data_IF_821902426508
#
_entry.id   IF_821902426508
#
_cell.length_a   1.000
_cell.length_b   1.000
_cell.length_c   1.000
_cell.angle_alpha   90.00
_cell.angle_beta   90.00
_cell.angle_gamma   90.00
#
_symmetry.space_group_name_H-M   'P 1'
#
loop_
_entity.id
_entity.type
_entity.pdbx_description
1 polymer ?
#
# COMPACT_ATOMS: atom_id res chain seq x y z
N UNK A 1 -13.19 -30.70 -31.82
CA UNK A 1 -14.37 -31.29 -30.37
C UNK A 1 -13.24 -30.66 -29.77
N UNK A 2 -12.06 -30.36 -29.44
CA UNK A 2 -10.93 -30.00 -28.41
C UNK A 2 -11.95 -28.39 -27.96
N UNK A 3 -11.87 -27.47 -29.14
CA UNK A 3 -12.04 -26.10 -29.38
C UNK A 3 -13.20 -25.52 -28.77
N UNK A 4 -14.50 -26.02 -29.04
CA UNK A 4 -15.37 -25.70 -28.97
C UNK A 4 -15.52 -26.10 -26.89
N UNK A 5 -15.20 -26.87 -26.69
CA UNK A 5 -15.42 -26.96 -24.93
C UNK A 5 -14.22 -26.15 -24.36
N UNK A 6 -13.02 -25.81 -24.87
CA UNK A 6 -12.69 -24.71 -24.36
C UNK A 6 -12.90 -23.29 -24.80
N UNK A 7 -13.59 -23.20 -25.77
CA UNK A 7 -14.61 -21.87 -25.61
C UNK A 7 -15.92 -21.33 -24.97
N UNK A 8 -16.57 -22.55 -24.67
CA UNK A 8 -17.28 -22.51 -23.48
C UNK A 8 -17.19 -22.30 -22.50
N UNK A 9 -15.79 -22.86 -22.12
CA UNK A 9 -15.66 -22.80 -20.87
C UNK A 9 -14.49 -21.19 -20.43
N UNK A 10 -13.66 -20.60 -21.22
CA UNK A 10 -13.76 -19.69 -21.49
C UNK A 10 -15.07 -18.56 -21.51
N UNK A 11 -15.85 -18.45 -22.14
CA UNK A 11 -17.40 -17.89 -21.85
C UNK A 11 -17.80 -17.91 -20.37
N UNK A 12 -17.84 -18.93 -19.91
CA UNK A 12 -18.29 -19.10 -18.86
C UNK A 12 -17.93 -18.75 -17.73
N UNK A 13 -16.17 -18.34 -17.90
CA UNK A 13 -15.51 -17.81 -16.72
C UNK A 13 -15.78 -16.22 -17.44
N UNK A 14 -15.47 -15.50 -18.27
CA UNK A 14 -15.78 -14.71 -18.75
C UNK A 14 -17.27 -14.19 -18.41
N UNK A 15 -18.11 -14.96 -18.40
CA UNK A 15 -19.53 -14.40 -17.84
C UNK A 15 -19.96 -14.26 -16.03
N UNK A 16 -19.10 -15.31 -15.48
CA UNK A 16 -18.57 -15.08 -14.14
C UNK A 16 -18.39 -14.49 -13.65
N UNK A 17 -17.00 -13.51 -14.11
CA UNK A 17 -16.03 -12.70 -13.30
C UNK A 17 -17.19 -11.07 -14.22
N UNK A 18 -17.37 -10.95 -15.10
CA UNK A 18 -18.71 -9.81 -15.49
C UNK A 18 -19.93 -9.63 -13.95
N UNK A 19 -20.74 -11.11 -14.22
CA UNK A 19 -21.47 -11.10 -12.95
C UNK A 19 -21.14 -10.78 -11.79
N UNK A 20 -19.67 -11.42 -10.84
CA UNK A 20 -18.99 -10.91 -9.69
C UNK A 20 -18.58 -9.51 -9.67
N UNK A 21 -18.32 -8.63 -10.88
CA UNK A 21 -17.83 -7.59 -10.72
C UNK A 21 -19.37 -6.38 -10.80
N UNK A 22 -19.98 -6.91 -11.65
CA UNK A 22 -22.13 -6.39 -11.75
C UNK A 22 -22.37 -6.47 -10.01
N UNK A 23 -22.21 -7.66 -9.19
CA UNK A 23 -22.61 -7.80 -8.17
C UNK A 23 -21.94 -6.89 -7.23
N UNK A 24 -20.78 -6.81 -7.32
CA UNK A 24 -19.69 -5.83 -6.45
C UNK A 24 -19.80 -4.48 -6.81
N UNK A 25 -20.27 -4.42 -8.20
CA UNK A 25 -21.08 -2.75 -8.33
C UNK A 25 -22.13 -2.53 -7.38
N UNK A 26 -23.16 -2.99 -7.95
CA UNK A 26 -24.56 -3.09 -7.26
C UNK A 26 -24.69 -3.38 -5.69
N UNK A 27 -24.22 -4.12 -5.47
CA UNK A 27 -23.94 -4.23 -3.93
C UNK A 27 -22.84 -3.32 -3.21
N UNK A 28 -23.31 -2.03 -3.07
CA UNK A 28 -21.84 -0.82 -2.42
C UNK A 28 -21.98 -0.83 -1.00
N UNK A 29 -22.20 -2.40 -0.57
CA UNK A 29 -21.97 -2.67 1.02
C UNK A 29 -21.81 -4.13 0.72
N UNK A 30 -20.42 -4.46 1.12
CA UNK A 30 -20.33 -5.82 1.65
C UNK A 30 -19.12 -6.29 0.87
N UNK A 31 -18.32 -7.18 1.74
CA UNK A 31 -16.90 -8.08 1.37
C UNK A 31 -15.92 -7.83 0.30
N UNK A 32 -16.89 -7.09 -1.00
CA UNK A 32 -15.69 -6.75 -2.05
C UNK A 32 -15.53 -5.64 -1.59
N UNK A 33 -15.84 -4.94 -0.97
CA UNK A 33 -15.09 -3.52 -0.88
C UNK A 33 -13.96 -3.62 0.20
N UNK A 34 -14.15 -4.55 1.15
CA UNK A 34 -13.04 -4.78 2.23
C UNK A 34 -12.01 -4.80 1.55
N UNK A 35 -10.78 -3.50 1.71
CA UNK A 35 -9.43 -3.58 1.53
C UNK A 35 -8.72 -5.24 1.43
N UNK A 36 -8.76 -5.79 2.62
CA UNK A 36 -8.21 -7.39 2.37
C UNK A 36 -9.00 -8.28 1.34
N UNK A 37 -10.52 -8.05 0.72
CA UNK A 37 -10.99 -8.69 -0.72
C UNK A 37 -9.83 -8.49 -1.75
N UNK A 38 -9.62 -6.92 -2.15
CA UNK A 38 -8.87 -6.78 -2.69
C UNK A 38 -7.53 -7.14 -3.22
N UNK A 39 -7.16 -7.18 -1.55
CA UNK A 39 -5.40 -7.43 -1.48
C UNK A 39 -5.13 -8.90 -2.30
N UNK A 40 -6.84 -9.86 -1.34
CA UNK A 40 -6.21 -11.13 -2.08
C UNK A 40 -6.65 -11.50 -3.24
N UNK A 41 -7.41 -10.87 -3.94
CA UNK A 41 -7.53 -11.33 -5.25
C UNK A 41 -6.94 -10.20 -6.61
N UNK A 42 -6.94 -8.96 -6.26
CA UNK A 42 -6.04 -7.88 -7.31
C UNK A 42 -4.89 -7.51 -6.96
N UNK A 43 -4.29 -7.98 -5.35
CA UNK A 43 -3.33 -7.51 -5.23
C UNK A 43 -3.34 -6.24 -4.99
N UNK A 44 -2.03 -5.39 -4.12
CA UNK A 44 -2.36 -4.14 -3.82
C UNK A 44 -1.88 -3.35 -4.84
N UNK A 45 -3.34 -2.58 -5.53
CA UNK A 45 -3.28 -1.53 -6.23
C UNK A 45 -2.79 -0.38 -5.17
N UNK A 46 -1.17 -0.27 -4.80
CA UNK A 46 -0.99 0.78 -4.28
C UNK A 46 -0.14 1.68 -5.12
N UNK A 47 -0.76 2.40 -5.83
CA UNK A 47 -0.29 3.61 -7.20
C UNK A 47 0.42 3.81 -6.08
N UNK A 48 1.95 3.12 -5.21
CA UNK A 48 2.83 3.67 -4.68
C UNK A 48 3.61 4.72 -5.61
N UNK A 49 3.31 6.21 -5.20
CA UNK A 49 4.42 7.01 -6.25
C UNK A 49 5.27 7.31 -5.25
N UNK A 50 6.57 7.01 -5.64
CA UNK A 50 7.60 7.08 -4.83
C UNK A 50 7.60 8.82 -4.49
N UNK A 51 8.11 9.29 -2.68
CA UNK A 51 8.59 10.14 -2.82
C UNK A 51 9.15 11.11 -4.00
N UNK A 52 8.71 12.31 -4.04
CA UNK A 52 9.64 13.27 -5.09
C UNK A 52 11.16 13.40 -4.57
N UNK A 53 11.82 13.38 -5.77
CA UNK A 53 13.64 13.20 -5.63
C UNK A 53 13.39 14.24 -4.24
N UNK A 54 13.02 15.24 -4.27
CA UNK A 54 13.05 16.59 -3.31
C UNK A 54 13.02 15.71 -1.51
N UNK A 55 11.59 15.14 -1.62
CA UNK A 55 11.49 14.42 -0.43
C UNK A 55 11.99 13.75 0.51
N UNK A 56 12.53 12.83 -1.21
CA UNK A 56 13.88 11.65 -0.75
C UNK A 56 15.28 12.07 -0.64
N UNK A 57 15.89 13.23 -0.29
CA UNK A 57 16.81 13.92 -0.16
C UNK A 57 16.39 14.53 1.14
N UNK A 58 15.57 15.13 1.79
CA UNK A 58 14.84 15.67 2.59
C UNK A 58 15.63 14.84 3.50
N UNK A 59 14.86 13.49 3.24
CA UNK A 59 14.59 12.21 4.43
C UNK A 59 15.95 11.72 4.77
N UNK A 60 16.80 11.37 3.52
CA UNK A 60 17.90 10.86 3.67
C UNK A 60 18.68 11.70 4.15
N UNK A 61 18.82 13.39 3.99
CA UNK A 61 19.82 14.00 4.72
C UNK A 61 19.34 14.60 6.01
N UNK A 62 18.19 15.07 6.06
CA UNK A 62 17.99 15.52 7.52
C UNK A 62 17.15 14.90 8.18
N UNK A 63 17.18 13.91 8.13
CA UNK A 63 16.58 12.58 9.07
C UNK A 63 18.24 12.15 10.01
N UNK A 64 19.10 12.06 8.96
CA UNK A 64 20.32 11.91 9.68
C UNK A 64 20.90 12.84 10.85
N UNK A 65 20.85 14.29 10.57
CA UNK A 65 21.12 15.42 10.87
C UNK A 65 20.02 15.85 11.93
N UNK A 66 19.04 15.59 11.61
CA UNK A 66 17.84 15.53 13.18
C UNK A 66 17.97 14.55 14.69
N UNK A 67 18.54 13.51 14.19
CA UNK A 67 19.09 12.42 15.01
C UNK A 67 20.25 13.31 15.27
N UNK A 68 21.72 13.26 14.92
CA UNK A 68 22.52 13.85 15.48
C UNK A 68 22.60 15.39 16.46
N UNK A 69 21.33 15.76 16.04
CA UNK A 69 21.00 17.16 16.79
C UNK A 69 20.41 16.72 18.22
N UNK A 70 19.33 15.88 18.32
CA UNK A 70 18.61 14.92 19.27
C UNK A 70 20.00 14.71 20.41
N UNK A 71 20.78 14.06 19.83
CA UNK A 71 21.46 13.29 20.46
C UNK A 71 22.14 14.38 21.51
N UNK A 72 22.91 15.11 20.56
CA UNK A 72 23.41 16.45 20.78
C UNK A 72 22.89 17.39 22.29
N UNK A 73 21.98 17.49 22.10
CA UNK A 73 20.71 18.40 23.26
C UNK A 73 20.77 17.52 24.52
N UNK A 74 20.45 16.08 24.34
CA UNK A 74 20.29 14.90 25.45
C UNK A 74 21.99 15.11 26.43
N UNK A 75 22.68 15.08 25.07
CA UNK A 75 24.08 15.09 25.90
C UNK A 75 24.05 16.13 26.76
N UNK A 76 24.04 17.45 26.25
CA UNK A 76 23.87 18.76 26.74
C UNK A 76 23.03 18.67 28.35
N UNK A 77 22.17 18.74 28.24
CA UNK A 77 21.46 18.21 29.03
C UNK A 77 21.80 17.14 30.48
N UNK A 78 21.80 16.08 29.87
CA UNK A 78 22.86 15.63 31.35
C UNK A 78 24.26 16.43 31.40
N UNK A 79 25.06 16.62 31.21
CA UNK A 79 25.77 17.72 31.57
C UNK A 79 25.57 18.86 32.08
N UNK A 80 24.67 19.13 32.04
CA UNK A 80 23.77 20.66 32.86
C UNK A 80 23.47 19.55 34.42
N UNK A 81 22.53 18.70 34.39
CA UNK A 81 21.97 18.08 35.24
C UNK A 81 23.54 17.46 36.47
N UNK A 82 24.37 16.65 35.81
CA UNK A 82 25.68 16.26 36.66
C UNK A 82 26.80 17.78 37.01
N UNK A 83 26.85 18.43 36.49
CA UNK A 83 27.19 19.81 36.90
C UNK A 83 26.78 20.26 38.14
N UNK A 84 25.48 20.56 38.13
CA UNK A 84 24.59 21.11 38.94
C UNK A 84 24.43 20.58 40.45
#
# INVERSE_FOLDING_TARGET
>A
MKNEIQKNFRKQMDEAEIKLHEDAEKKNTGIFTNILFELRFYGYKSEYKPPSKLLRAVIYIGLPIAVLLLISTIIDFIKLITKS
#
